data_IF_146733909757
#
_entry.id   IF_146733909757
#
_cell.length_a   1.000
_cell.length_b   1.000
_cell.length_c   1.000
_cell.angle_alpha   90.00
_cell.angle_beta   90.00
_cell.angle_gamma   90.00
#
_symmetry.space_group_name_H-M   'P 1'
#
loop_
_entity.id
_entity.type
_entity.pdbx_description
1 polymer ?
#
# COMPACT_ATOMS: atom_id res chain seq x y z
N UNK A 1 -7.51 -3.10 -5.56
CA UNK A 1 -8.01 -3.00 -3.67
C UNK A 1 -7.42 -4.64 -3.05
N UNK A 2 -7.89 -5.54 -3.93
CA UNK A 2 -8.16 -7.23 -3.46
C UNK A 2 -6.54 -7.42 -3.16
N UNK A 3 -5.27 -6.69 -3.64
CA UNK A 3 -4.43 -7.62 -4.18
C UNK A 3 -3.19 -6.98 -2.40
N UNK A 4 -3.56 -5.99 -1.69
CA UNK A 4 -2.71 -5.22 -0.90
C UNK A 4 -2.90 -5.95 0.70
N UNK A 5 -4.42 -6.87 0.75
CA UNK A 5 -4.51 -7.34 1.92
C UNK A 5 -4.07 -8.46 2.07
N UNK A 6 -4.08 -9.34 0.46
CA UNK A 6 -3.75 -10.66 0.46
C UNK A 6 -2.18 -10.69 0.25
N UNK A 7 -1.30 -9.70 0.01
CA UNK A 7 0.14 -10.07 -0.18
C UNK A 7 0.94 -9.68 1.53
N UNK A 8 -0.08 -8.81 2.25
CA UNK A 8 0.22 -9.03 3.96
C UNK A 8 0.10 -10.05 4.61
N UNK A 9 -1.21 -10.40 4.03
CA UNK A 9 -1.85 -11.73 4.44
C UNK A 9 -0.64 -13.33 4.48
N UNK A 10 -0.30 -12.85 3.43
CA UNK A 10 1.07 -14.27 3.05
C UNK A 10 2.43 -13.60 3.40
N UNK A 11 2.66 -11.96 3.59
CA UNK A 11 3.76 -12.01 4.10
C UNK A 11 3.81 -12.57 5.94
N UNK A 12 2.67 -12.53 6.62
CA UNK A 12 2.34 -12.79 7.90
C UNK A 12 2.55 -14.20 7.89
N UNK A 13 2.59 -15.44 6.95
CA UNK A 13 2.96 -16.25 6.91
C UNK A 13 4.30 -16.69 6.01
N UNK A 14 5.14 -15.73 5.95
CA UNK A 14 6.39 -16.30 5.10
C UNK A 14 6.96 -17.16 5.88
N UNK A 15 7.95 -17.88 5.36
CA UNK A 15 9.06 -18.48 5.99
C UNK A 15 10.18 -17.95 6.40
N UNK A 16 10.50 -17.08 5.70
CA UNK A 16 11.87 -16.21 5.99
C UNK A 16 11.38 -14.56 6.02
N UNK A 17 12.05 -13.78 6.90
CA UNK A 17 12.64 -12.52 6.81
C UNK A 17 12.30 -11.64 5.19
N UNK A 18 13.19 -12.48 4.44
CA UNK A 18 13.26 -11.78 3.23
C UNK A 18 12.00 -11.74 2.26
N UNK A 19 11.47 -13.19 2.46
CA UNK A 19 9.73 -13.24 1.92
C UNK A 19 9.22 -12.42 2.36
N UNK A 20 9.09 -12.06 3.95
CA UNK A 20 8.19 -11.06 4.52
C UNK A 20 8.47 -9.26 4.00
N UNK A 21 9.61 -9.63 3.90
CA UNK A 21 10.13 -7.92 2.90
C UNK A 21 9.59 -8.03 1.36
N UNK A 22 9.96 -8.73 0.63
CA UNK A 22 9.85 -9.23 -0.60
C UNK A 22 7.72 -8.80 -0.39
N UNK A 23 6.93 -9.56 -0.30
CA UNK A 23 5.75 -9.29 -0.25
C UNK A 23 5.23 -8.20 0.59
N UNK A 24 5.75 -7.72 1.76
CA UNK A 24 5.90 -6.76 1.94
C UNK A 24 5.54 -5.31 1.49
N UNK A 25 6.73 -5.07 0.19
CA UNK A 25 7.19 -4.68 -0.73
C UNK A 25 5.90 -4.57 -2.35
N UNK A 26 5.44 -5.83 -2.39
CA UNK A 26 4.91 -6.05 -3.12
C UNK A 26 3.20 -4.97 -3.06
N UNK A 27 2.77 -5.26 -1.39
CA UNK A 27 1.82 -5.06 -1.21
C UNK A 27 1.61 -2.87 -0.97
N UNK A 28 2.88 -2.59 -0.99
CA UNK A 28 2.92 -1.18 -0.80
C UNK A 28 3.33 -0.59 -2.36
N UNK A 29 3.60 -1.44 -2.99
CA UNK A 29 3.94 -1.46 -4.91
C UNK A 29 1.54 -0.83 -4.98
N UNK A 30 1.29 -1.90 -4.63
CA UNK A 30 -0.01 -2.01 -5.53
C UNK A 30 -0.74 -0.98 -4.36
N UNK A 31 -0.51 -0.18 -3.40
CA UNK A 31 -1.21 0.47 -2.39
C UNK A 31 -0.65 1.79 -3.22
N UNK A 32 0.41 2.10 -3.43
CA UNK A 32 0.71 3.21 -4.14
C UNK A 32 0.55 3.69 -5.78
N UNK A 33 -0.35 2.34 -6.36
CA UNK A 33 -0.72 2.12 -7.72
C UNK A 33 -2.51 2.69 -7.33
N UNK A 34 -3.14 2.04 -6.38
CA UNK A 34 -4.14 2.55 -5.59
C UNK A 34 -4.35 3.95 -5.64
N UNK A 35 -3.16 4.49 -4.82
CA UNK A 35 -3.28 5.42 -4.37
C UNK A 35 -3.22 6.69 -5.84
N UNK A 36 -2.27 6.45 -6.78
CA UNK A 36 -2.11 7.17 -8.14
C UNK A 36 -3.59 6.80 -8.82
N UNK A 37 -4.10 6.24 -8.99
CA UNK A 37 -5.52 6.08 -9.46
C UNK A 37 -6.52 6.90 -8.61
N UNK A 38 -7.00 7.07 -7.70
CA UNK A 38 -7.70 7.99 -6.86
C UNK A 38 -7.03 9.05 -7.06
N UNK A 39 -5.84 9.79 -6.96
CA UNK A 39 -5.29 10.94 -7.52
C UNK A 39 -5.97 11.55 -9.27
N UNK A 40 -5.63 10.59 -10.02
CA UNK A 40 -5.92 10.69 -11.18
C UNK A 40 -7.47 10.80 -11.79
N UNK A 41 -8.41 10.20 -10.78
CA UNK A 41 -9.79 9.80 -10.81
C UNK A 41 -10.66 11.27 -10.57
N UNK A 42 -9.82 12.13 -9.37
CA UNK A 42 -10.10 13.23 -8.53
C UNK A 42 -9.84 14.25 -10.06
N UNK A 43 -8.34 14.47 -10.19
CA UNK A 43 -8.17 14.87 -11.32
C UNK A 43 -8.74 15.20 -12.55
N UNK A 44 -9.39 14.35 -13.14
CA UNK A 44 -10.26 13.82 -14.48
C UNK A 44 -11.67 14.42 -14.18
N UNK A 45 -12.11 14.49 -12.75
CA UNK A 45 -13.15 15.11 -12.22
C UNK A 45 -14.20 13.73 -12.66
N UNK A 46 -13.85 12.44 -12.14
CA UNK A 46 -14.64 11.47 -12.26
C UNK A 46 -15.18 11.35 -10.77
N UNK A 47 -14.05 12.00 -10.11
CA UNK A 47 -14.69 11.47 -8.43
C UNK A 47 -14.81 13.09 -8.07
N UNK A 48 -15.40 13.24 -6.88
CA UNK A 48 -15.60 14.41 -5.76
C UNK A 48 -14.68 14.65 -5.28
N UNK A 49 -13.81 15.52 -4.96
CA UNK A 49 -13.35 15.42 -3.32
C UNK A 49 -14.25 15.16 -2.03
N UNK A 50 -15.09 15.61 -2.09
CA UNK A 50 -15.57 15.34 -0.98
C UNK A 50 -15.99 13.64 -0.84
N UNK A 51 -16.31 13.44 -2.05
CA UNK A 51 -16.25 12.07 -1.28
C UNK A 51 -15.12 11.27 -1.77
N UNK A 52 -14.14 11.59 -2.03
CA UNK A 52 -12.28 10.93 -1.89
C UNK A 52 -11.88 11.21 -0.76
N UNK A 53 -11.72 12.60 -0.55
CA UNK A 53 -10.88 12.78 1.14
C UNK A 53 -10.52 11.66 1.88
N UNK A 54 -11.57 11.38 2.30
CA UNK A 54 -11.38 10.03 3.38
C UNK A 54 -10.80 8.74 3.02
N UNK A 55 -10.96 8.31 1.39
CA UNK A 55 -10.17 6.74 0.84
C UNK A 55 -9.09 7.22 0.46
N UNK A 56 -8.70 8.50 0.36
CA UNK A 56 -7.31 8.63 -0.09
C UNK A 56 -6.29 9.49 1.18
N UNK A 57 -7.12 9.68 2.57
CA UNK A 57 -6.42 10.00 3.47
C UNK A 57 -5.98 8.69 3.85
N UNK A 58 -6.51 7.82 3.92
CA UNK A 58 -6.48 6.09 4.76
C UNK A 58 -5.38 5.50 3.64
N UNK A 59 -5.92 5.79 2.26
CA UNK A 59 -4.49 4.77 1.15
C UNK A 59 -3.65 5.69 1.69
N UNK A 60 -3.69 7.12 1.61
CA UNK A 60 -2.13 7.56 1.92
C UNK A 60 -1.28 7.12 3.45
N UNK A 61 -2.47 7.00 4.62
CA UNK A 61 -1.46 6.40 6.03
C UNK A 61 -1.12 4.98 5.58
N UNK A 62 -1.94 4.08 4.64
CA UNK A 62 -1.71 2.88 4.39
C UNK A 62 -0.53 2.77 4.04
N UNK A 63 0.32 3.50 2.75
CA UNK A 63 1.12 3.11 1.83
C UNK A 63 2.37 3.57 2.92
N UNK A 64 2.52 5.08 3.91
CA UNK A 64 3.15 5.50 5.07
C UNK A 64 3.48 4.09 6.17
N UNK A 65 2.51 3.03 6.30
CA UNK A 65 2.71 2.02 7.33
C UNK A 65 3.25 1.29 6.69
N UNK A 66 2.94 0.77 5.55
CA UNK A 66 4.07 -0.20 4.41
C UNK A 66 5.46 0.24 4.25
N UNK A 67 6.04 1.35 3.56
CA UNK A 67 6.73 2.30 3.60
C UNK A 67 7.68 1.70 4.82
N UNK A 68 7.14 2.37 6.32
CA UNK A 68 8.14 1.89 7.32
C UNK A 68 8.29 0.53 7.55
N UNK A 69 7.39 -0.24 7.50
CA UNK A 69 7.42 -1.94 7.52
C UNK A 69 8.54 -1.96 6.62
N UNK A 70 8.59 -1.94 5.25
CA UNK A 70 9.62 -2.44 4.36
C UNK A 70 11.06 -2.05 4.50
N UNK A 71 10.86 -0.51 4.68
CA UNK A 71 12.08 -0.19 5.61
C UNK A 71 12.96 -0.88 6.13
N UNK A 72 12.09 -0.75 7.84
CA UNK A 72 12.62 -1.60 8.65
C UNK A 72 13.13 -2.85 8.84
N UNK A 73 12.56 -4.04 7.39
CA UNK A 73 13.17 -5.07 7.12
C UNK A 73 14.20 -4.81 6.89
N UNK A 74 14.66 -4.31 5.72
CA UNK A 74 16.26 -3.96 5.24
C UNK A 74 17.01 -2.97 5.49
N UNK A 75 16.77 -2.77 6.66
CA UNK A 75 17.84 -1.64 7.35
C UNK A 75 18.51 -2.92 8.92
N UNK A 76 17.53 -4.40 8.54
CA UNK A 76 18.05 -5.47 9.49
C UNK A 76 19.29 -6.60 9.10
N UNK A 77 19.38 -6.08 7.73
CA UNK A 77 20.59 -6.98 7.09
C UNK A 77 21.74 -6.36 7.10
#
# INVERSE_FOLDING_TARGET
MNSIGANVREALRGESKRDFGHKMNIALKEAEETEYWIELLLESGYLSLSDTKGILQECKELCKMLHSIVRSVRFKE
#
